data_IF_545550820394
#
_entry.id   IF_545550820394
#
_cell.length_a   1.000
_cell.length_b   1.000
_cell.length_c   1.000
_cell.angle_alpha   90.00
_cell.angle_beta   90.00
_cell.angle_gamma   90.00
#
_symmetry.space_group_name_H-M   'P 1'
#
loop_
_entity.id
_entity.type
_entity.pdbx_description
1 polymer ?
#
# COMPACT_ATOMS: atom_id res chain seq x y z
N UNK A 1 11.93 16.29 33.02
CA UNK A 1 12.57 14.65 32.69
C UNK A 1 11.65 13.77 32.64
N UNK A 2 10.94 12.68 32.28
CA UNK A 2 10.67 11.40 32.02
C UNK A 2 11.11 10.05 32.13
N UNK A 3 10.44 9.19 33.24
CA UNK A 3 11.10 8.13 32.74
C UNK A 3 10.01 7.01 32.17
N UNK A 4 11.19 6.49 31.19
CA UNK A 4 10.22 5.26 29.85
C UNK A 4 11.05 4.01 30.30
N UNK A 5 9.75 3.29 30.27
CA UNK A 5 10.30 1.40 30.10
C UNK A 5 10.54 1.53 28.68
N UNK A 6 11.21 0.42 28.00
CA UNK A 6 11.81 -0.37 26.98
C UNK A 6 12.16 -1.31 27.08
N UNK A 7 11.15 -2.32 26.06
CA UNK A 7 12.11 -3.38 25.75
C UNK A 7 12.67 -3.06 24.41
N UNK A 8 14.41 -4.00 24.60
CA UNK A 8 14.84 -4.33 23.51
C UNK A 8 15.31 -5.54 22.80
N UNK A 9 14.91 -6.03 21.65
CA UNK A 9 15.66 -7.08 21.51
C UNK A 9 17.45 -7.47 20.89
N UNK A 10 17.56 -8.15 22.18
CA UNK A 10 18.90 -8.37 22.02
C UNK A 10 19.54 -9.40 21.39
N UNK A 11 20.92 -9.72 21.25
CA UNK A 11 21.14 -10.62 20.16
C UNK A 11 22.63 -10.63 20.04
N UNK A 12 23.18 -11.02 20.54
CA UNK A 12 25.29 -11.75 20.24
C UNK A 12 25.56 -12.88 19.71
N UNK A 13 25.79 -12.71 18.80
CA UNK A 13 25.80 -14.25 18.08
C UNK A 13 27.03 -14.98 18.70
N UNK A 14 28.25 -14.31 19.41
CA UNK A 14 28.94 -15.08 20.12
C UNK A 14 28.69 -15.53 21.13
N UNK A 15 27.89 -15.12 21.93
CA UNK A 15 27.22 -15.29 23.13
C UNK A 15 26.21 -16.10 23.53
N UNK A 16 25.02 -15.93 22.82
CA UNK A 16 23.24 -16.03 22.38
C UNK A 16 22.98 -17.44 21.50
N UNK A 17 22.43 -17.93 22.07
CA UNK A 17 21.97 -19.09 21.06
C UNK A 17 20.51 -18.47 20.30
N UNK A 18 19.57 -17.85 20.99
CA UNK A 18 18.76 -17.27 20.72
C UNK A 18 18.45 -15.60 21.40
N UNK A 19 17.73 -14.87 20.56
CA UNK A 19 17.45 -13.66 20.85
C UNK A 19 16.29 -13.77 22.07
N UNK A 20 16.37 -12.41 22.91
CA UNK A 20 15.71 -12.22 23.71
C UNK A 20 15.55 -11.25 24.02
N UNK A 21 14.36 -10.24 25.07
CA UNK A 21 13.68 -9.34 24.80
C UNK A 21 14.95 -8.75 26.71
N UNK A 22 14.93 -7.54 26.54
CA UNK A 22 15.76 -7.18 27.67
C UNK A 22 14.96 -5.74 28.02
N UNK A 23 14.53 -5.35 29.55
CA UNK A 23 13.75 -4.25 29.72
C UNK A 23 14.92 -3.16 30.04
N UNK A 24 14.94 -2.06 29.61
CA UNK A 24 15.47 -0.85 30.02
C UNK A 24 14.69 0.14 30.44
N UNK A 25 14.86 1.42 31.76
CA UNK A 25 14.50 2.19 32.74
C UNK A 25 15.00 3.34 32.46
N UNK A 26 14.98 4.41 31.34
CA UNK A 26 15.52 5.48 30.84
C UNK A 26 14.91 6.95 31.65
N UNK A 27 15.64 7.45 31.65
CA UNK A 27 15.70 9.60 32.05
C UNK A 27 15.70 9.67 31.23
N UNK A 28 14.63 10.22 29.94
CA UNK A 28 14.79 11.53 28.94
C UNK A 28 14.22 12.79 28.96
N UNK A 29 14.21 13.50 28.47
CA UNK A 29 13.40 14.75 28.28
C UNK A 29 12.23 14.66 27.13
N UNK A 30 11.10 15.19 27.57
CA UNK A 30 10.16 15.43 26.68
C UNK A 30 10.72 15.87 25.31
N UNK A 31 9.24 15.29 24.16
CA UNK A 31 9.56 14.90 23.10
C UNK A 31 11.36 14.51 22.85
N UNK A 32 11.81 13.40 23.64
CA UNK A 32 13.00 12.86 23.07
C UNK A 32 12.54 11.42 22.19
N UNK A 33 13.71 10.93 21.48
CA UNK A 33 13.57 10.35 20.22
C UNK A 33 13.82 9.14 20.62
N UNK A 34 13.71 8.47 19.81
CA UNK A 34 14.29 6.58 19.99
C UNK A 34 15.83 6.53 20.41
N UNK A 35 16.16 7.29 19.36
CA UNK A 35 17.31 7.45 19.20
C UNK A 35 17.81 7.76 20.81
N UNK A 36 17.64 8.98 21.25
CA UNK A 36 18.24 9.57 22.35
C UNK A 36 17.87 8.39 23.65
N UNK A 37 17.03 7.30 23.60
CA UNK A 37 16.72 6.29 24.54
C UNK A 37 17.93 5.42 24.32
N UNK A 38 18.57 4.98 22.82
CA UNK A 38 19.13 3.88 22.75
C UNK A 38 20.70 4.74 23.13
N UNK A 39 21.26 6.31 23.18
CA UNK A 39 22.09 6.33 23.60
C UNK A 39 21.79 6.15 25.05
N UNK A 40 21.06 6.77 25.75
CA UNK A 40 21.22 6.94 27.29
C UNK A 40 21.21 5.36 27.98
N UNK A 41 20.63 4.35 27.05
CA UNK A 41 21.17 3.09 27.38
C UNK A 41 22.82 2.73 27.26
N UNK A 42 23.41 2.94 25.87
CA UNK A 42 24.50 2.63 25.74
C UNK A 42 25.39 3.27 26.81
N UNK A 43 25.32 4.97 26.60
CA UNK A 43 26.57 5.57 27.67
C UNK A 43 26.19 5.52 28.92
N UNK A 44 25.07 4.89 29.71
CA UNK A 44 24.76 4.81 31.22
C UNK A 44 24.57 4.33 31.39
N UNK A 45 23.83 2.85 31.10
CA UNK A 45 23.23 1.76 31.77
C UNK A 45 24.06 0.13 30.75
N UNK A 46 24.19 -0.01 29.80
CA UNK A 46 24.97 -0.96 29.22
C UNK A 46 25.46 -0.39 28.04
N UNK A 47 27.06 -0.37 28.01
CA UNK A 47 27.55 0.12 26.77
C UNK A 47 27.87 -1.57 25.96
N UNK A 48 27.28 -2.31 26.02
CA UNK A 48 27.17 -3.76 25.21
C UNK A 48 26.35 -3.50 23.97
N UNK A 49 25.22 -2.57 24.35
CA UNK A 49 23.97 -2.26 23.03
C UNK A 49 24.94 -1.84 21.82
N UNK A 50 24.26 -2.55 20.70
CA UNK A 50 24.52 -2.53 19.29
C UNK A 50 23.53 -1.79 18.63
N UNK A 51 23.93 -0.65 17.88
CA UNK A 51 22.45 0.30 17.10
C UNK A 51 23.69 1.10 16.14
N UNK A 52 22.47 1.40 15.41
CA UNK A 52 23.64 1.72 13.99
C UNK A 52 22.51 3.87 14.25
N UNK A 53 23.74 4.32 14.22
CA UNK A 53 23.58 5.59 13.84
C UNK A 53 24.37 6.30 13.09
N UNK A 54 24.51 7.89 12.84
CA UNK A 54 25.31 8.48 12.28
C UNK A 54 24.11 10.23 12.17
N UNK A 55 23.61 10.45 10.92
CA UNK A 55 23.06 11.80 11.13
C UNK A 55 22.18 12.93 12.21
N UNK A 56 21.34 11.74 12.88
CA UNK A 56 20.71 12.37 13.82
C UNK A 56 19.10 13.54 13.36
N UNK A 57 19.07 13.23 11.60
CA UNK A 57 18.35 14.04 11.31
C UNK A 57 17.58 13.93 9.99
N UNK A 58 17.29 12.66 10.00
CA UNK A 58 16.23 11.96 9.38
C UNK A 58 16.90 11.77 7.75
N UNK A 59 18.11 12.35 7.45
CA UNK A 59 19.03 11.65 6.37
C UNK A 59 19.45 11.20 5.52
N UNK A 60 20.42 9.99 6.33
CA UNK A 60 21.19 9.12 6.28
C UNK A 60 21.10 7.83 6.55
N UNK A 61 19.77 7.40 6.95
CA UNK A 61 18.72 5.86 6.56
C UNK A 61 19.54 5.13 7.93
N UNK A 62 20.38 5.65 8.74
CA UNK A 62 21.56 4.50 8.97
C UNK A 62 20.45 3.99 10.48
N UNK A 63 20.08 4.73 11.22
CA UNK A 63 19.48 4.54 12.58
C UNK A 63 17.62 3.74 12.50
N UNK A 64 17.50 3.36 11.33
CA UNK A 64 16.63 2.44 10.67
C UNK A 64 15.99 1.42 11.76
N UNK A 65 15.18 0.72 12.40
CA UNK A 65 14.83 0.32 13.41
C UNK A 65 13.03 -0.12 13.95
N UNK A 66 12.80 -1.51 14.34
CA UNK A 66 11.50 -1.10 14.32
C UNK A 66 10.93 -0.96 15.66
N UNK A 67 9.93 -0.13 15.46
CA UNK A 67 9.38 0.24 17.15
C UNK A 67 7.96 -0.19 16.99
N UNK A 68 7.53 -1.28 18.16
CA UNK A 68 6.32 -1.55 18.08
C UNK A 68 5.68 -2.51 16.88
N UNK A 69 6.61 -3.39 16.62
CA UNK A 69 6.75 -4.37 15.08
C UNK A 69 6.44 -3.13 13.59
N UNK A 70 6.59 -1.79 13.72
CA UNK A 70 6.86 -0.93 12.34
C UNK A 70 7.95 -0.36 12.45
N UNK A 71 9.07 -0.40 10.76
CA UNK A 71 9.99 0.21 11.01
C UNK A 71 10.08 1.77 10.89
N UNK A 72 10.81 2.41 11.31
CA UNK A 72 10.84 4.04 11.71
C UNK A 72 12.28 4.03 11.80
N UNK A 73 12.72 5.54 11.29
CA UNK A 73 13.88 6.26 12.15
C UNK A 73 14.05 6.38 13.19
N UNK A 74 14.50 5.91 14.27
CA UNK A 74 15.15 6.08 15.54
C UNK A 74 15.28 7.63 15.85
N UNK A 75 15.82 8.35 15.19
CA UNK A 75 15.81 9.19 15.30
C UNK A 75 15.22 10.88 14.95
N UNK A 76 13.68 10.22 14.37
CA UNK A 76 12.62 10.84 13.94
C UNK A 76 11.55 10.14 14.88
N UNK A 77 11.22 9.32 14.95
CA UNK A 77 10.37 8.55 15.62
C UNK A 77 10.27 8.88 17.44
N UNK A 78 8.89 9.38 17.96
CA UNK A 78 8.97 9.68 19.53
C UNK A 78 8.78 8.61 20.27
N UNK A 79 9.92 8.55 21.46
CA UNK A 79 10.05 7.45 22.55
C UNK A 79 8.94 7.25 23.08
N UNK A 80 8.20 6.25 23.24
CA UNK A 80 7.05 6.20 24.39
C UNK A 80 7.32 5.18 25.75
N UNK A 81 6.94 5.18 26.18
CA UNK A 81 6.58 4.23 27.50
C UNK A 81 5.89 2.99 27.02
N UNK A 82 6.59 2.13 27.73
CA UNK A 82 6.14 0.58 27.11
C UNK A 82 6.68 0.25 25.69
N UNK A 83 7.22 0.87 24.58
CA UNK A 83 7.55 0.38 23.66
C UNK A 83 8.54 -0.35 23.30
N UNK A 84 8.50 -1.06 22.55
CA UNK A 84 8.91 -2.39 21.92
C UNK A 84 10.47 -2.19 20.86
N UNK A 85 11.36 -2.06 21.06
CA UNK A 85 12.34 -2.03 19.97
C UNK A 85 13.18 -3.35 19.07
N UNK A 86 12.97 -3.36 17.99
CA UNK A 86 13.28 -4.48 17.25
C UNK A 86 14.89 -4.30 15.98
N UNK A 87 15.42 -5.06 15.88
CA UNK A 87 15.82 -4.70 14.26
C UNK A 87 14.79 -4.65 13.37
N UNK A 88 15.21 -4.31 11.50
CA UNK A 88 14.92 -4.09 10.76
C UNK A 88 14.61 -5.83 10.69
N UNK A 89 13.27 -6.35 9.74
CA UNK A 89 13.25 -7.44 9.58
C UNK A 89 13.58 -7.49 8.09
N UNK A 90 15.00 -8.38 8.78
CA UNK A 90 16.29 -8.35 7.90
C UNK A 90 17.27 -9.39 8.55
N UNK A 91 18.34 -9.63 8.07
CA UNK A 91 19.42 -10.61 8.69
C UNK A 91 19.70 -9.83 9.95
N UNK A 92 20.39 -10.45 11.12
CA UNK A 92 20.86 -9.17 12.58
C UNK A 92 22.22 -9.52 12.45
N UNK A 93 23.17 -8.94 12.70
CA UNK A 93 24.40 -8.82 12.81
C UNK A 93 24.21 -9.00 14.50
N UNK A 94 23.90 -7.95 14.93
CA UNK A 94 24.16 -7.91 16.39
C UNK A 94 23.02 -7.02 17.00
N UNK A 95 22.03 -7.50 18.32
CA UNK A 95 21.04 -6.07 18.90
C UNK A 95 20.10 -5.74 17.94
N UNK A 96 20.39 -4.30 17.55
CA UNK A 96 19.72 -3.67 16.32
C UNK A 96 20.10 -3.16 15.16
N UNK A 97 21.72 -4.19 15.36
CA UNK A 97 22.46 -4.07 13.19
C UNK A 97 21.97 -4.90 12.88
N UNK A 98 21.02 -4.69 11.78
CA UNK A 98 21.06 -5.32 10.52
C UNK A 98 21.86 -5.52 9.57
N UNK A 99 22.02 -6.40 8.98
CA UNK A 99 22.86 -6.26 7.23
C UNK A 99 22.44 -5.70 6.37
N UNK A 100 22.60 -4.94 6.03
CA UNK A 100 22.24 -3.97 5.00
C UNK A 100 22.55 -4.25 3.69
N UNK A 101 24.12 -4.82 3.37
CA UNK A 101 24.88 -4.92 2.22
C UNK A 101 23.97 -5.90 1.51
N UNK A 102 23.63 -7.39 1.53
CA UNK A 102 22.86 -7.45 0.70
C UNK A 102 21.66 -7.33 -0.20
N UNK A 103 21.47 -6.30 0.36
CA UNK A 103 20.33 -5.85 -0.17
C UNK A 103 20.72 -4.05 -0.88
N UNK A 104 21.54 -3.78 0.06
CA UNK A 104 22.40 -2.43 -0.97
C UNK A 104 22.82 -2.83 -1.75
N UNK A 105 23.64 -3.71 -2.42
CA UNK A 105 24.65 -4.25 -3.60
C UNK A 105 23.35 -4.72 -4.55
N UNK A 106 22.31 -4.99 -4.42
CA UNK A 106 20.91 -5.50 -5.26
C UNK A 106 20.56 -4.08 -6.10
N UNK A 107 21.20 -2.79 -4.93
CA UNK A 107 20.61 -1.41 -6.05
C UNK A 107 21.20 -1.30 -6.99
N UNK A 108 20.53 -1.30 -8.32
CA UNK A 108 21.23 -0.61 -9.50
C UNK A 108 21.95 0.49 -9.41
N UNK A 109 23.52 0.84 -10.24
CA UNK A 109 24.05 1.80 -9.96
C UNK A 109 24.08 2.43 -11.67
N UNK A 110 23.99 3.46 -11.74
CA UNK A 110 24.00 4.40 -12.93
C UNK A 110 25.11 4.56 -13.95
N UNK A 111 24.61 4.22 -15.04
CA UNK A 111 25.56 3.57 -15.98
C UNK A 111 25.35 4.73 -17.25
N UNK A 112 26.58 5.33 -17.00
CA UNK A 112 26.79 6.89 -17.86
C UNK A 112 26.47 6.62 -19.72
N UNK A 113 25.56 7.22 -20.30
CA UNK A 113 25.76 7.55 -21.89
C UNK A 113 27.19 8.50 -21.70
N UNK A 114 27.96 7.67 -23.35
CA UNK A 114 29.17 8.41 -24.15
C UNK A 114 28.88 9.70 -23.68
N UNK A 115 27.92 10.11 -24.63
CA UNK A 115 27.47 11.37 -24.92
C UNK A 115 26.08 12.01 -23.53
N UNK A 116 27.17 12.94 -22.88
CA UNK A 116 25.91 13.55 -21.56
C UNK A 116 25.13 15.13 -21.97
N UNK A 117 24.06 14.42 -22.44
CA UNK A 117 23.11 15.77 -22.65
C UNK A 117 22.23 16.23 -21.20
N UNK A 118 22.05 17.52 -20.96
CA UNK A 118 21.68 18.02 -19.74
C UNK A 118 20.03 18.13 -19.84
N UNK A 119 19.39 16.74 -18.87
CA UNK A 119 18.15 16.61 -18.28
C UNK A 119 17.17 17.94 -18.56
N UNK A 120 16.20 18.34 -19.22
CA UNK A 120 15.17 19.15 -19.41
C UNK A 120 14.10 19.05 -18.05
N UNK A 121 13.75 20.09 -17.61
CA UNK A 121 13.12 20.53 -16.74
C UNK A 121 11.89 19.60 -16.37
N UNK A 122 11.28 19.42 -17.80
CA UNK A 122 10.11 18.28 -17.21
C UNK A 122 10.55 16.51 -17.28
N UNK A 123 11.93 16.38 -17.38
CA UNK A 123 12.50 14.73 -17.32
C UNK A 123 12.97 15.21 -15.65
N UNK A 124 13.51 15.86 -14.95
CA UNK A 124 14.03 16.24 -13.89
C UNK A 124 12.63 16.34 -12.89
N UNK A 125 11.71 16.89 -12.99
CA UNK A 125 10.26 16.99 -12.40
C UNK A 125 9.77 15.21 -12.77
N UNK A 126 9.60 14.79 -13.58
CA UNK A 126 9.48 12.86 -13.25
C UNK A 126 10.35 12.23 -12.29
N UNK A 127 11.88 12.55 -12.34
CA UNK A 127 12.14 11.84 -11.65
C UNK A 127 12.36 12.54 -9.84
N UNK A 128 12.05 13.55 -10.20
CA UNK A 128 12.34 13.91 -8.40
C UNK A 128 11.21 13.28 -7.70
N UNK A 129 10.61 12.77 -7.74
CA UNK A 129 9.88 12.38 -6.48
C UNK A 129 9.97 10.59 -6.57
N UNK A 130 11.47 10.31 -7.04
CA UNK A 130 11.98 8.96 -6.58
C UNK A 130 13.53 9.13 -6.21
N UNK A 131 13.60 10.12 -6.11
CA UNK A 131 15.13 10.66 -5.87
C UNK A 131 15.41 10.92 -4.32
N UNK A 132 14.63 11.17 -3.37
CA UNK A 132 14.73 11.62 -2.11
C UNK A 132 14.99 10.19 -1.17
N UNK A 133 15.04 8.63 -1.57
CA UNK A 133 15.79 7.70 -1.07
C UNK A 133 17.08 7.63 -0.46
N UNK A 134 17.10 7.25 0.89
CA UNK A 134 17.76 7.64 1.94
C UNK A 134 17.98 6.18 2.16
N UNK A 135 17.95 5.34 1.35
CA UNK A 135 18.22 3.45 1.49
C UNK A 135 18.44 2.96 2.59
N UNK A 136 17.21 3.66 4.19
CA UNK A 136 16.74 3.17 4.87
C UNK A 136 16.86 1.66 5.09
N UNK A 137 16.38 1.39 3.99
CA UNK A 137 15.55 -0.24 3.56
C UNK A 137 14.35 -0.32 4.74
N UNK A 138 13.42 0.51 5.17
CA UNK A 138 12.13 0.52 6.17
C UNK A 138 11.07 -0.53 4.76
N UNK A 139 11.32 -0.20 4.19
CA UNK A 139 10.14 -0.69 2.73
C UNK A 139 10.65 -1.78 2.90
N UNK A 140 11.59 -2.57 2.74
CA UNK A 140 12.33 -4.11 2.79
C UNK A 140 11.27 -4.54 4.18
N UNK A 141 11.59 -4.50 4.88
CA UNK A 141 11.27 -4.52 6.71
C UNK A 141 9.73 -4.90 6.12
N UNK A 142 8.83 -4.40 5.85
CA UNK A 142 7.55 -4.60 5.61
C UNK A 142 6.57 -5.52 4.59
N UNK A 143 7.82 -5.57 3.81
CA UNK A 143 7.66 -6.29 2.34
C UNK A 143 7.38 -7.41 2.26
N UNK A 144 6.22 -8.07 2.18
CA UNK A 144 5.69 -9.42 1.52
C UNK A 144 6.45 -10.39 0.84
N UNK A 145 6.27 -10.05 -0.42
CA UNK A 145 6.62 -10.48 -1.14
C UNK A 145 8.24 -10.68 -1.81
N UNK A 146 9.21 -9.67 -1.00
CA UNK A 146 10.71 -10.02 -0.60
C UNK A 146 10.75 -11.28 0.03
N UNK A 147 9.97 -12.28 1.15
CA UNK A 147 9.95 -12.78 1.64
C UNK A 147 9.91 -14.30 1.32
N UNK A 148 8.71 -14.47 0.49
CA UNK A 148 8.31 -15.37 -0.48
C UNK A 148 8.05 -15.29 -2.08
N UNK A 149 9.09 -14.68 -2.77
CA UNK A 149 9.44 -14.72 -4.10
C UNK A 149 10.78 -14.23 -4.49
N UNK A 150 10.93 -13.94 -5.48
CA UNK A 150 12.27 -13.49 -5.99
C UNK A 150 12.15 -12.19 -6.36
N UNK A 151 11.38 -11.22 -5.81
CA UNK A 151 11.18 -9.69 -5.58
C UNK A 151 12.29 -9.24 -5.15
N UNK A 152 13.35 -8.30 -5.51
CA UNK A 152 14.09 -7.59 -5.06
C UNK A 152 14.32 -6.42 -4.22
N UNK A 153 12.67 -6.45 -4.37
CA UNK A 153 11.95 -5.54 -3.63
C UNK A 153 11.71 -3.69 -3.59
N UNK A 154 11.19 -2.96 -3.19
CA UNK A 154 10.56 -1.99 -3.03
C UNK A 154 11.69 -0.53 -3.79
N UNK A 155 12.67 -0.94 -2.98
CA UNK A 155 13.33 0.40 -2.94
C UNK A 155 14.17 0.06 -4.61
N UNK A 156 14.96 -1.22 -5.19
CA UNK A 156 15.38 -1.92 -6.14
C UNK A 156 14.43 -1.05 -7.46
N UNK A 157 13.28 -1.52 -7.11
CA UNK A 157 12.38 -1.17 -8.41
C UNK A 157 12.07 0.28 -8.41
N UNK A 158 12.20 0.96 -7.64
CA UNK A 158 12.40 2.71 -7.34
C UNK A 158 13.21 3.44 -7.69
N UNK A 159 15.05 2.43 -7.36
CA UNK A 159 15.88 2.58 -8.48
C UNK A 159 16.38 2.34 -10.15
N UNK A 160 15.18 1.49 -10.35
CA UNK A 160 15.01 1.11 -12.13
C UNK A 160 13.94 2.08 -12.02
N UNK A 161 13.10 2.91 -12.07
CA UNK A 161 12.16 3.46 -12.39
C UNK A 161 13.29 4.64 -12.53
N UNK A 162 13.45 5.36 -11.60
CA UNK A 162 14.50 6.95 -11.42
C UNK A 162 15.23 6.84 -12.65
N UNK A 163 16.19 5.26 -12.60
CA UNK A 163 17.57 5.11 -13.72
C UNK A 163 16.76 4.85 -15.20
N UNK A 164 15.53 4.55 -15.07
CA UNK A 164 14.58 4.77 -16.54
C UNK A 164 13.75 6.26 -17.25
N UNK A 165 13.51 6.92 -16.13
CA UNK A 165 13.93 8.36 -16.46
C UNK A 165 14.32 9.41 -16.42
N UNK A 166 15.93 8.35 -16.30
CA UNK A 166 16.97 9.28 -16.57
C UNK A 166 17.64 9.60 -17.94
N UNK A 167 17.67 10.54 -18.50
CA UNK A 167 18.26 10.36 -20.02
C UNK A 167 19.46 10.20 -20.48
N UNK A 168 20.49 10.59 -18.93
CA UNK A 168 21.64 10.23 -18.90
C UNK A 168 21.74 8.73 -18.54
N UNK A 169 20.96 7.77 -18.16
CA UNK A 169 21.45 6.58 -18.26
C UNK A 169 21.16 5.83 -19.36
N UNK A 170 21.79 4.45 -19.97
CA UNK A 170 22.26 3.71 -20.48
C UNK A 170 21.65 2.39 -20.29
N UNK A 171 21.24 1.87 -19.33
CA UNK A 171 21.25 0.52 -18.41
C UNK A 171 19.62 0.26 -19.16
N UNK A 172 19.21 -0.76 -19.24
CA UNK A 172 17.99 -1.63 -19.69
C UNK A 172 17.32 -1.82 -18.64
N UNK A 173 16.50 -0.46 -17.60
CA UNK A 173 15.98 -0.89 -16.54
C UNK A 173 15.17 -1.87 -16.85
N UNK A 174 14.33 -1.68 -17.82
CA UNK A 174 12.41 -2.52 -17.60
C UNK A 174 12.85 -3.74 -17.79
N UNK A 175 13.95 -4.42 -18.93
CA UNK A 175 14.50 -5.84 -18.88
C UNK A 175 15.19 -6.28 -17.26
N UNK A 176 15.46 -5.52 -16.57
CA UNK A 176 16.04 -5.85 -15.05
C UNK A 176 15.31 -5.66 -13.82
N UNK A 177 14.29 -4.65 -14.18
CA UNK A 177 13.40 -4.95 -13.32
C UNK A 177 12.29 -6.15 -13.78
N UNK A 178 12.13 -6.77 -14.44
CA UNK A 178 11.11 -7.83 -14.69
C UNK A 178 12.17 -9.31 -14.43
N UNK A 179 13.47 -8.97 -14.85
CA UNK A 179 14.21 -10.53 -14.53
C UNK A 179 14.24 -10.32 -12.86
N UNK A 180 14.16 -9.03 -12.05
CA UNK A 180 14.40 -9.40 -11.19
C UNK A 180 12.64 -9.04 -9.96
N UNK A 181 11.62 -9.18 -10.52
CA UNK A 181 10.33 -10.00 -10.22
C UNK A 181 9.90 -9.06 -9.83
N UNK A 182 9.59 -7.69 -10.97
CA UNK A 182 8.56 -6.32 -11.16
C UNK A 182 7.20 -7.03 -11.05
N UNK A 183 7.00 -7.98 -11.25
CA UNK A 183 5.45 -8.46 -11.29
C UNK A 183 4.96 -9.51 -9.95
N UNK A 184 6.06 -9.65 -9.69
CA UNK A 184 5.58 -10.51 -7.82
C UNK A 184 5.25 -9.16 -6.52
N UNK A 185 5.08 -8.44 -6.82
CA UNK A 185 4.69 -7.24 -5.89
C UNK A 185 3.17 -6.73 -6.38
N UNK A 186 2.41 -7.43 -5.05
CA UNK A 186 1.53 -7.14 -4.65
C UNK A 186 0.37 -6.42 -4.79
N UNK A 187 1.01 -4.87 -4.98
CA UNK A 187 0.59 -3.51 -4.62
C UNK A 187 -0.32 -3.36 -3.20
N UNK A 188 0.26 -3.89 -2.06
CA UNK A 188 -0.33 -3.87 -1.14
C UNK A 188 -0.23 -2.40 -0.01
N UNK A 189 0.97 -1.51 -0.57
CA UNK A 189 1.34 -0.23 -0.27
C UNK A 189 1.77 -0.25 1.20
N UNK A 190 2.32 -1.26 1.91
CA UNK A 190 3.47 -1.48 2.97
C UNK A 190 4.02 -0.38 2.80
N UNK A 191 5.56 -0.76 1.64
CA UNK A 191 6.54 0.25 1.23
C UNK A 191 6.30 1.78 1.43
N UNK A 192 4.78 2.23 1.03
CA UNK A 192 5.17 4.01 0.98
C UNK A 192 4.58 4.06 2.51
N UNK A 193 3.50 3.18 3.24
CA UNK A 193 2.81 4.08 4.32
C UNK A 193 4.26 4.15 5.51
N UNK A 194 5.42 3.21 5.60
CA UNK A 194 6.44 3.57 6.47
C UNK A 194 7.97 4.35 5.49
N UNK A 195 7.90 4.58 4.52
CA UNK A 195 8.81 5.35 3.93
C UNK A 195 8.94 6.74 4.96
N UNK A 196 9.82 6.75 5.28
CA UNK A 196 10.00 8.33 5.82
C UNK A 196 10.52 9.61 5.24
N UNK A 197 10.40 9.05 3.79
CA UNK A 197 10.78 10.44 2.94
C UNK A 197 9.38 10.31 2.27
N UNK A 198 8.15 9.25 2.49
CA UNK A 198 6.59 9.33 1.38
C UNK A 198 6.84 9.15 0.05
N UNK A 199 8.08 8.47 0.27
CA UNK A 199 8.06 8.31 -1.75
C UNK A 199 7.14 7.20 -1.79
N UNK A 200 6.29 7.56 -3.10
CA UNK A 200 4.90 6.79 -3.32
C UNK A 200 5.36 5.83 -4.30
N UNK A 201 5.93 4.65 -4.02
CA UNK A 201 6.95 3.61 -4.82
C UNK A 201 5.86 2.93 -5.20
N UNK A 202 4.38 2.29 -5.32
CA UNK A 202 3.30 1.69 -5.56
C UNK A 202 2.84 2.80 -7.14
N UNK A 203 2.61 3.52 -7.18
CA UNK A 203 2.51 4.81 -7.79
C UNK A 203 3.13 5.06 -9.04
N UNK A 204 4.22 5.22 -8.46
CA UNK A 204 5.35 6.27 -9.43
C UNK A 204 6.66 5.37 -9.69
N UNK A 205 6.71 4.23 -9.62
CA UNK A 205 7.75 3.27 -9.44
C UNK A 205 6.91 2.00 -10.00
N UNK A 206 7.11 1.32 -9.48
CA UNK A 206 6.54 -0.08 -9.77
C UNK A 206 5.46 -0.40 -10.75
N UNK A 207 4.21 0.22 -10.89
CA UNK A 207 3.18 0.84 -11.75
C UNK A 207 3.63 1.06 -13.56
N UNK A 208 4.28 2.36 -13.13
CA UNK A 208 5.20 2.96 -14.47
C UNK A 208 5.87 2.10 -14.76
N UNK A 209 6.78 0.92 -14.39
CA UNK A 209 7.58 0.06 -14.98
C UNK A 209 6.86 -0.70 -15.18
N UNK A 210 6.22 -1.08 -14.37
CA UNK A 210 4.64 -2.47 -15.57
C UNK A 210 4.38 -1.60 -16.38
N UNK A 211 3.89 -0.84 -17.02
CA UNK A 211 3.51 -0.20 -17.70
C UNK A 211 4.62 -0.27 -19.08
N UNK A 212 5.52 0.51 -18.86
CA UNK A 212 7.20 0.04 -19.87
C UNK A 212 6.84 -0.99 -20.10
N UNK A 213 6.93 -2.00 -19.29
CA UNK A 213 7.34 -3.53 -19.58
C UNK A 213 6.15 -4.48 -20.48
N UNK A 214 5.02 -3.69 -20.07
CA UNK A 214 3.99 -4.29 -21.27
C UNK A 214 4.24 -3.96 -22.50
N UNK A 215 4.48 -2.46 -22.64
CA UNK A 215 4.59 -1.68 -23.89
C UNK A 215 6.27 -2.38 -25.05
N UNK A 216 6.88 -3.13 -24.01
CA UNK A 216 8.14 -4.08 -24.70
C UNK A 216 7.48 -5.46 -25.20
N UNK A 217 6.52 -5.93 -24.47
CA UNK A 217 6.39 -6.92 -24.65
C UNK A 217 5.83 -7.88 -23.47
N UNK A 218 6.55 -7.28 -22.21
CA UNK A 218 7.07 -8.58 -20.70
C UNK A 218 5.35 -8.76 -20.30
N UNK A 219 4.61 -8.45 -21.01
CA UNK A 219 3.09 -9.02 -20.08
C UNK A 219 2.82 -10.56 -19.89
N UNK A 220 2.72 -10.91 -18.51
CA UNK A 220 2.33 -12.27 -18.08
C UNK A 220 0.89 -12.66 -18.67
N UNK A 221 0.66 -13.54 -19.05
CA UNK A 221 -0.05 -13.88 -20.47
C UNK A 221 -1.48 -13.81 -19.50
N UNK A 222 -1.56 -14.48 -18.55
CA UNK A 222 -2.69 -14.25 -17.28
C UNK A 222 -3.35 -12.30 -17.34
N UNK A 223 -2.40 -11.23 -17.23
CA UNK A 223 -2.48 -10.41 -17.31
C UNK A 223 -3.18 -9.72 -18.48
N UNK A 224 -2.79 -10.11 -19.88
CA UNK A 224 -3.77 -10.48 -21.07
C UNK A 224 -5.20 -10.89 -21.05
N UNK A 225 -4.95 -12.00 -20.59
CA UNK A 225 -6.63 -12.94 -20.64
C UNK A 225 -7.43 -11.61 -19.86
N UNK A 226 -7.29 -11.52 -18.53
CA UNK A 226 -8.03 -10.24 -17.31
C UNK A 226 -8.50 -9.38 -18.47
N UNK A 227 -7.20 -8.56 -19.41
CA UNK A 227 -7.42 -7.16 -19.91
C UNK A 227 -8.43 -7.57 -21.19
N UNK A 228 -8.10 -8.72 -21.92
CA UNK A 228 -9.03 -9.38 -23.33
C UNK A 228 -10.84 -9.09 -22.78
N UNK A 229 -10.66 -9.86 -20.92
CA UNK A 229 -12.10 -9.48 -20.93
C UNK A 229 -12.39 -8.68 -20.15
N UNK A 230 -11.71 -7.70 -19.78
CA UNK A 230 -12.35 -6.47 -19.74
C UNK A 230 -12.65 -5.65 -20.80
N UNK A 231 -11.86 -5.84 -21.70
CA UNK A 231 -12.61 -5.07 -23.03
C UNK A 231 -13.83 -5.55 -23.91
N UNK A 232 -13.54 -6.94 -23.59
CA UNK A 232 -14.87 -7.78 -24.11
C UNK A 232 -15.91 -7.61 -23.33
N UNK A 233 -16.17 -7.95 -21.97
CA UNK A 233 -17.02 -7.83 -21.36
C UNK A 233 -17.63 -6.65 -20.67
N UNK A 234 -16.78 -5.40 -20.50
CA UNK A 234 -16.46 -4.83 -19.15
C UNK A 234 -16.21 -5.12 -17.91
N UNK A 235 -16.08 -6.35 -17.84
CA UNK A 235 -15.46 -7.19 -16.42
C UNK A 235 -14.42 -7.59 -16.33
N UNK A 236 -13.87 -8.09 -15.33
CA UNK A 236 -12.35 -8.96 -15.08
C UNK A 236 -12.25 -10.14 -14.23
N UNK A 237 -13.83 -10.78 -13.96
CA UNK A 237 -14.02 -12.34 -13.84
C UNK A 237 -15.59 -12.53 -14.71
N UNK A 238 -14.88 -13.80 -15.44
CA UNK A 238 -15.75 -14.59 -15.85
C UNK A 238 -17.40 -14.88 -15.60
N UNK A 239 -18.22 -14.98 -16.56
CA UNK A 239 -19.71 -14.89 -15.97
C UNK A 239 -19.66 -16.80 -15.72
N UNK A 240 -19.90 -16.85 -14.88
CA UNK A 240 -20.63 -18.10 -14.58
C UNK A 240 -21.87 -18.59 -13.95
N UNK A 241 -22.88 -17.62 -13.59
CA UNK A 241 -23.67 -17.82 -13.29
C UNK A 241 -24.51 -16.28 -13.69
N UNK A 242 -26.07 -15.98 -12.85
CA UNK A 242 -26.42 -14.91 -13.06
C UNK A 242 -25.89 -14.09 -11.60
N UNK A 243 -26.14 -12.65 -11.88
CA UNK A 243 -25.44 -11.89 -11.59
C UNK A 243 -25.93 -11.26 -10.26
N UNK A 244 -25.14 -10.21 -9.51
CA UNK A 244 -26.02 -10.10 -9.11
C UNK A 244 -26.81 -8.66 -9.24
N UNK A 245 -26.41 -7.84 -10.38
CA UNK A 245 -27.24 -6.79 -11.14
C UNK A 245 -28.38 -7.36 -12.09
N UNK A 246 -28.42 -8.84 -12.09
CA UNK A 246 -29.20 -8.70 -12.68
C UNK A 246 -30.64 -9.33 -11.99
N UNK A 247 -30.38 -10.01 -10.51
CA UNK A 247 -31.61 -10.23 -9.94
C UNK A 247 -32.08 -8.98 -8.56
N UNK A 248 -30.94 -8.35 -8.71
CA UNK A 248 -31.82 -6.76 -8.06
C UNK A 248 -32.85 -6.12 -8.96
N UNK A 249 -33.52 -5.44 -8.18
CA UNK A 249 -34.18 -4.14 -8.96
C UNK A 249 -32.77 -2.85 -8.97
N UNK A 250 -33.42 -1.73 -9.75
CA UNK A 250 -32.28 -0.29 -10.02
C UNK A 250 -32.53 0.32 -9.31
N UNK A 251 -33.55 0.18 -8.32
CA UNK A 251 -33.72 0.44 -6.99
C UNK A 251 -34.16 0.16 -5.58
N UNK A 252 -33.31 -0.05 -4.80
CA UNK A 252 -34.09 -0.61 -3.54
C UNK A 252 -34.22 0.46 -2.35
N UNK A 253 -35.72 0.59 -2.26
CA UNK A 253 -36.73 1.51 -0.92
C UNK A 253 -36.22 0.63 0.28
N UNK A 254 -35.37 1.59 1.80
CA UNK A 254 -35.23 1.19 2.92
C UNK A 254 -36.97 0.81 3.53
N UNK A 255 -36.91 -0.11 4.55
CA UNK A 255 -37.96 -0.07 5.45
C UNK A 255 -38.72 0.97 5.94
N UNK A 256 -37.97 1.43 6.65
CA UNK A 256 -38.30 3.02 7.29
C UNK A 256 -37.97 4.19 6.22
N UNK A 257 -38.12 5.12 6.85
CA UNK A 257 -37.84 6.61 6.16
C UNK A 257 -36.46 7.24 5.63
N UNK A 258 -36.23 7.43 4.70
CA UNK A 258 -35.28 7.83 3.80
C UNK A 258 -34.44 8.58 4.83
N UNK A 259 -32.72 8.23 5.59
CA UNK A 259 -32.07 8.96 5.82
C UNK A 259 -31.06 9.40 5.34
N UNK A 260 -30.72 8.67 3.99
CA UNK A 260 -29.47 9.25 3.06
C UNK A 260 -30.28 7.79 1.79
N UNK A 261 -29.79 8.69 0.58
CA UNK A 261 -29.74 7.80 -0.54
C UNK A 261 -28.23 8.00 -1.50
N UNK A 262 -27.75 6.65 -1.67
CA UNK A 262 -26.23 6.24 -2.50
C UNK A 262 -26.46 5.45 -3.46
N UNK A 263 -25.57 5.65 -4.47
CA UNK A 263 -25.39 4.84 -5.73
C UNK A 263 -24.45 3.51 -5.61
N UNK A 264 -25.03 2.51 -5.90
CA UNK A 264 -24.22 1.38 -5.04
C UNK A 264 -23.13 1.08 -6.32
N UNK A 265 -21.61 0.98 -6.34
CA UNK A 265 -20.38 0.06 -7.21
C UNK A 265 -20.74 -1.27 -6.92
N UNK A 266 -21.06 -2.11 -7.28
CA UNK A 266 -20.96 -3.28 -7.05
C UNK A 266 -19.49 -4.29 -7.14
N UNK A 267 -18.58 -3.58 -8.17
CA UNK A 267 -17.46 -4.25 -7.88
C UNK A 267 -17.66 -5.79 -8.65
N UNK A 268 -16.60 -6.26 -9.19
CA UNK A 268 -16.12 -7.41 -10.19
C UNK A 268 -16.88 -8.97 -9.29
N UNK A 269 -16.27 -9.18 -8.04
CA UNK A 269 -16.23 -10.03 -7.00
C UNK A 269 -17.77 -10.65 -6.62
N UNK A 270 -18.66 -9.00 -6.06
CA UNK A 270 -19.55 -9.50 -5.55
C UNK A 270 -20.76 -9.29 -6.83
N UNK A 271 -20.44 -9.18 -7.67
CA UNK A 271 -21.65 -9.49 -8.89
C UNK A 271 -21.19 -10.97 -9.24
N UNK A 272 -20.41 -11.43 -8.95
CA UNK A 272 -20.19 -12.71 -9.84
C UNK A 272 -19.77 -13.72 -9.04
N UNK A 273 -19.24 -13.71 -7.68
CA UNK A 273 -18.77 -14.46 -7.05
C UNK A 273 -19.33 -14.66 -5.08
N UNK A 274 -19.38 -13.41 -5.02
CA UNK A 274 -19.93 -13.29 -3.56
C UNK A 274 -21.04 -12.15 -2.95
N UNK A 275 -22.02 -12.47 -4.33
CA UNK A 275 -23.73 -12.18 -4.62
C UNK A 275 -24.16 -12.09 -3.13
N UNK A 276 -23.97 -13.42 -2.44
CA UNK A 276 -24.85 -13.16 -1.08
C UNK A 276 -24.36 -11.53 -0.17
N UNK A 277 -23.34 -11.66 0.07
CA UNK A 277 -22.60 -10.53 0.38
C UNK A 277 -23.10 -9.54 0.11
N UNK A 278 -22.80 -9.26 -0.99
CA UNK A 278 -23.96 -7.73 -1.72
C UNK A 278 -25.29 -7.91 -1.19
N UNK A 279 -26.34 -9.04 -1.09
CA UNK A 279 -27.50 -8.84 -1.33
C UNK A 279 -27.65 -8.99 0.54
N UNK A 280 -26.94 -9.01 1.12
CA UNK A 280 -26.79 -9.42 2.68
C UNK A 280 -26.48 -7.67 3.07
N UNK A 281 -25.26 -7.39 2.31
CA UNK A 281 -24.95 -5.67 2.35
C UNK A 281 -26.42 -4.67 2.35
N UNK A 282 -27.08 -5.05 0.84
CA UNK A 282 -28.64 -4.20 0.75
C UNK A 282 -29.36 -4.24 1.90
N UNK A 283 -29.89 -5.49 2.33
CA UNK A 283 -30.63 -5.68 3.61
C UNK A 283 -30.76 -4.95 4.95
N UNK A 284 -28.44 -4.88 5.54
CA UNK A 284 -28.35 -3.71 5.92
C UNK A 284 -28.53 -2.53 5.62
N UNK A 285 -28.26 -1.79 4.83
CA UNK A 285 -28.84 -0.26 3.98
C UNK A 285 -30.26 -0.21 4.19
N UNK A 286 -30.94 -1.30 3.48
CA UNK A 286 -32.45 -0.95 3.59
C UNK A 286 -33.02 -0.67 5.45
N UNK A 287 -32.57 -1.54 6.18
CA UNK A 287 -33.06 -1.56 7.95
C UNK A 287 -32.11 -0.48 7.80
N UNK A 288 -31.20 0.34 7.33
CA UNK A 288 -30.88 1.44 8.50
C UNK A 288 -31.14 2.67 7.82
N UNK A 289 -32.28 2.72 6.88
CA UNK A 289 -33.00 3.79 6.14
C UNK A 289 -32.41 4.39 4.84
N UNK A 290 -31.10 3.40 4.41
CA UNK A 290 -30.17 4.35 2.97
C UNK A 290 -30.93 3.33 2.07
N UNK A 291 -31.55 4.30 1.05
CA UNK A 291 -31.92 4.18 -0.45
C UNK A 291 -30.87 3.91 -1.23
N UNK A 292 -30.57 2.94 -2.06
CA UNK A 292 -29.71 2.50 -2.72
C UNK A 292 -30.19 2.53 -4.36
N UNK A 293 -29.26 3.44 -4.99
CA UNK A 293 -29.31 3.05 -6.55
C UNK A 293 -28.62 2.46 -7.36
N UNK A 294 -28.70 1.85 -8.14
CA UNK A 294 -27.99 0.10 -8.40
C UNK A 294 -28.17 0.95 -9.96
N UNK A 295 -27.14 1.07 -10.71
CA UNK A 295 -27.06 1.72 -12.00
C UNK A 295 -25.99 -0.15 -12.90
N UNK A 296 -27.17 0.21 -13.82
CA UNK A 296 -26.20 -1.55 -14.19
C UNK A 296 -25.80 -1.46 -14.79
N UNK A 297 -25.40 -0.32 -15.78
CA UNK A 297 -24.11 -0.51 -16.80
C UNK A 297 -23.01 -0.15 -16.31
N UNK A 298 -22.81 0.06 -15.12
CA UNK A 298 -21.34 0.45 -14.51
C UNK A 298 -20.54 -0.82 -14.93
N UNK A 299 -19.23 -0.36 -15.04
CA UNK A 299 -17.99 -1.36 -15.54
C UNK A 299 -17.04 -1.73 -14.83
N UNK A 300 -16.08 -2.57 -15.02
CA UNK A 300 -14.95 -3.08 -13.83
C UNK A 300 -14.26 -1.37 -13.60
N UNK A 301 -13.99 -1.28 -12.50
CA UNK A 301 -13.31 -0.19 -12.27
C UNK A 301 -12.21 -0.02 -12.24
N UNK A 302 -11.22 -0.74 -13.26
CA UNK A 302 -10.03 -0.53 -14.08
C UNK A 302 -8.89 -0.64 -13.06
N UNK A 303 -8.96 -1.37 -11.61
CA UNK A 303 -8.08 -1.39 -10.85
C UNK A 303 -6.98 -2.72 -11.12
N UNK A 304 -7.53 -4.10 -11.87
CA UNK A 304 -6.48 -5.06 -12.42
C UNK A 304 -5.90 -4.42 -13.69
N UNK A 305 -5.84 -3.52 -14.38
CA UNK A 305 -5.48 -3.02 -15.77
C UNK A 305 -4.33 -1.73 -14.96
N UNK A 306 -4.93 -0.96 -14.01
CA UNK A 306 -3.92 0.10 -13.70
C UNK A 306 -2.42 -0.69 -12.81
N UNK A 307 -3.28 -1.46 -11.73
CA UNK A 307 -2.16 -2.40 -11.26
C UNK A 307 -1.33 -3.28 -11.46
N UNK A 308 -1.61 -3.69 -12.69
CA UNK A 308 -0.42 -4.12 -13.86
C UNK A 308 0.03 -3.93 -15.18
N UNK A 309 0.03 -2.55 -15.69
CA UNK A 309 0.42 -1.35 -16.31
C UNK A 309 -0.22 -1.84 -17.72
N UNK A 310 -1.97 -2.31 -17.68
CA UNK A 310 -1.77 -2.29 -19.05
C UNK A 310 -3.28 -1.15 -19.35
N UNK A 311 -2.88 -0.05 -18.93
CA UNK A 311 -3.41 1.60 -19.06
C UNK A 311 -4.53 1.95 -20.55
N UNK A 312 -4.01 1.22 -21.72
CA UNK A 312 -5.10 1.50 -22.78
C UNK A 312 -5.90 1.67 -22.79
N UNK A 313 -6.82 0.98 -22.23
CA UNK A 313 -8.51 0.55 -21.87
C UNK A 313 -9.14 1.38 -20.70
N UNK A 314 -8.08 2.00 -19.79
CA UNK A 314 -8.77 2.49 -18.51
C UNK A 314 -9.25 3.35 -18.07
N UNK A 315 -9.10 4.72 -19.49
CA UNK A 315 -9.81 6.14 -19.48
C UNK A 315 -11.08 5.65 -20.14
N UNK A 316 -11.55 4.74 -20.98
CA UNK A 316 -12.62 4.29 -21.49
C UNK A 316 -13.30 3.97 -20.23
N UNK A 317 -12.93 2.81 -19.61
CA UNK A 317 -13.97 2.38 -18.21
C UNK A 317 -14.27 3.28 -16.89
N UNK A 318 -13.19 4.57 -16.62
CA UNK A 318 -13.05 5.67 -16.31
C UNK A 318 -14.64 6.48 -16.46
N UNK A 319 -14.30 7.03 -17.88
CA UNK A 319 -15.77 7.23 -18.40
C UNK A 319 -17.00 6.93 -18.26
N UNK A 320 -17.06 5.86 -18.76
CA UNK A 320 -17.77 4.87 -18.68
C UNK A 320 -18.95 4.89 -17.35
N UNK A 321 -18.09 4.69 -15.96
CA UNK A 321 -18.23 4.44 -14.96
C UNK A 321 -18.79 6.16 -14.27
N UNK A 322 -18.11 6.84 -15.03
CA UNK A 322 -18.77 8.17 -14.21
C UNK A 322 -20.10 8.92 -14.84
N UNK A 323 -20.11 8.49 -16.40
CA UNK A 323 -21.35 8.45 -17.08
C UNK A 323 -22.58 7.68 -16.03
N UNK A 324 -22.33 7.15 -16.20
CA UNK A 324 -23.18 6.04 -15.24
C UNK A 324 -23.42 6.34 -13.74
N UNK A 325 -23.53 6.85 -13.09
CA UNK A 325 -23.61 7.71 -11.71
C UNK A 325 -24.63 9.23 -12.35
N UNK A 326 -23.54 9.84 -12.95
CA UNK A 326 -24.06 11.12 -13.22
C UNK A 326 -25.04 11.29 -13.89
N UNK A 327 -24.88 10.54 -14.59
CA UNK A 327 -26.62 10.74 -15.23
C UNK A 327 -27.89 10.51 -14.79
N UNK A 328 -27.82 9.72 -13.41
CA UNK A 328 -28.77 9.44 -12.43
C UNK A 328 -28.94 10.62 -11.29
N UNK A 329 -28.08 11.61 -11.58
CA UNK A 329 -27.95 12.49 -10.22
C UNK A 329 -27.45 12.01 -9.38
N UNK A 330 -26.36 11.28 -9.46
CA UNK A 330 -25.68 10.46 -8.12
C UNK A 330 -24.85 11.17 -7.55
N UNK A 331 -24.64 11.86 -6.21
CA UNK A 331 -23.57 12.58 -5.38
C UNK A 331 -22.78 11.75 -4.73
N UNK A 332 -22.80 10.56 -4.46
CA UNK A 332 -22.26 9.30 -3.71
C UNK A 332 -22.89 8.29 -4.03
N UNK A 333 -20.91 7.97 -4.04
CA UNK A 333 -20.97 6.09 -4.64
C UNK A 333 -20.66 5.71 -3.85
N UNK A 334 -21.26 4.74 -2.89
CA UNK A 334 -20.99 3.52 -2.43
C UNK A 334 -20.70 1.97 -2.92
N UNK A 335 -19.27 2.05 -2.24
CA UNK A 335 -18.92 0.79 -2.43
C UNK A 335 -18.61 -0.03 -1.23
N UNK A 336 -18.41 -1.71 -1.42
CA UNK A 336 -18.17 -2.29 -0.32
C UNK A 336 -16.95 -3.06 -0.53
N UNK A 337 -16.16 -2.67 -1.86
CA UNK A 337 -15.31 -3.32 -1.97
C UNK A 337 -13.83 -2.55 -2.07
N UNK A 338 -12.62 -2.73 -1.64
CA UNK A 338 -11.71 -1.70 -0.63
C UNK A 338 -11.09 -1.36 -2.16
N UNK A 339 -10.87 -2.55 -3.01
CA UNK A 339 -9.98 -2.13 -3.74
C UNK A 339 -10.77 -1.02 -5.21
N UNK A 340 -11.77 -1.56 -5.36
CA UNK A 340 -12.82 -0.60 -6.08
C UNK A 340 -13.28 0.71 -5.42
N UNK A 341 -13.04 0.67 -4.72
CA UNK A 341 -13.31 2.37 -3.14
C UNK A 341 -12.17 2.84 -3.49
N UNK A 342 -10.86 2.41 -3.47
CA UNK A 342 -9.56 3.14 -3.61
C UNK A 342 -9.27 3.37 -4.79
N UNK A 343 -9.63 2.32 -5.77
CA UNK A 343 -9.52 2.80 -7.31
C UNK A 343 -10.41 3.97 -7.64
N UNK A 344 -11.51 3.99 -7.22
CA UNK A 344 -12.58 5.54 -7.50
C UNK A 344 -12.33 6.41 -6.47
N UNK A 345 -11.72 6.18 -5.49
CA UNK A 345 -11.14 7.50 -4.83
C UNK A 345 -9.67 8.11 -5.56
N UNK A 346 -8.40 7.06 -5.54
CA UNK A 346 -7.42 7.94 -5.93
C UNK A 346 -7.08 8.06 -7.63
N UNK A 347 -7.97 6.68 -8.50
CA UNK A 347 -7.44 6.83 -9.80
C UNK A 347 -8.21 7.71 -10.35
N UNK A 348 -9.49 8.38 -10.35
CA UNK A 348 -10.87 8.93 -11.02
C UNK A 348 -10.32 10.39 -10.44
N UNK A 349 -9.28 10.99 -11.14
CA UNK A 349 -9.20 12.94 -11.08
C UNK A 349 -10.33 13.84 -10.70
N UNK A 350 -11.25 13.18 -12.46
CA UNK A 350 -12.61 13.76 -12.55
C UNK A 350 -14.41 13.53 -12.61
N UNK A 351 -13.73 12.60 -11.10
CA UNK A 351 -15.64 12.00 -10.79
C UNK A 351 -16.19 13.29 -9.94
N UNK A 352 -17.43 13.55 -10.45
CA UNK A 352 -18.58 14.46 -10.14
C UNK A 352 -19.24 14.50 -8.81
N UNK A 353 -18.87 12.84 -8.01
CA UNK A 353 -19.24 12.39 -6.80
C UNK A 353 -18.16 12.03 -5.84
N UNK A 354 -18.40 12.14 -4.61
CA UNK A 354 -17.92 11.47 -3.50
C UNK A 354 -18.08 9.57 -3.52
N UNK A 355 -17.17 9.29 -3.23
CA UNK A 355 -16.91 7.63 -3.21
C UNK A 355 -16.61 7.47 -1.56
N UNK A 356 -18.03 6.65 -0.97
CA UNK A 356 -17.81 6.09 0.24
C UNK A 356 -17.72 4.69 0.81
N UNK A 357 -17.01 4.21 1.86
CA UNK A 357 -16.92 2.51 2.05
C UNK A 357 -17.94 2.59 2.96
N UNK A 358 -18.84 1.32 2.66
CA UNK A 358 -20.24 0.94 3.27
C UNK A 358 -20.05 1.06 5.21
N UNK A 359 -18.41 0.97 5.43
CA UNK A 359 -18.50 0.57 6.44
C UNK A 359 -18.48 2.29 7.37
N UNK A 360 -17.78 3.14 6.64
CA UNK A 360 -17.63 4.30 6.98
C UNK A 360 -18.94 5.28 6.88
N UNK A 361 -19.84 4.87 6.10
CA UNK A 361 -21.12 5.35 5.79
C UNK A 361 -22.38 4.87 7.33
N UNK A 362 -22.34 4.21 7.22
CA UNK A 362 -22.94 3.05 8.48
C UNK A 362 -22.49 3.65 9.65
N UNK A 363 -21.66 4.14 9.98
CA UNK A 363 -20.47 4.51 11.01
C UNK A 363 -20.97 6.23 11.00
N UNK A 364 -20.92 6.44 10.39
CA UNK A 364 -21.51 8.06 10.04
C UNK A 364 -23.33 8.36 10.51
N UNK A 365 -23.64 7.43 9.86
CA UNK A 365 -25.18 7.61 10.22
C UNK A 365 -25.48 6.88 11.28
N UNK A 366 -25.11 5.86 12.27
CA UNK A 366 -25.30 5.04 12.90
C UNK A 366 -26.06 3.55 12.66
N UNK A 367 -26.21 2.93 13.39
CA UNK A 367 -26.29 1.18 12.99
C UNK A 367 -27.71 0.59 14.00
N UNK A 368 -28.93 0.35 13.43
CA UNK A 368 -29.57 -0.27 13.90
C UNK A 368 -28.87 -1.36 14.93
N UNK A 369 -28.62 -1.84 15.86
CA UNK A 369 -27.87 -2.76 16.63
C UNK A 369 -28.16 -4.25 16.29
N UNK A 370 -27.10 -4.32 15.53
CA UNK A 370 -27.21 -6.00 15.11
C UNK A 370 -27.83 -7.09 16.39
N UNK A 371 -27.94 -8.20 15.98
CA UNK A 371 -28.38 -9.27 17.37
C UNK A 371 -26.68 -9.93 17.60
N UNK A 372 -26.67 -9.76 18.88
CA UNK A 372 -25.29 -10.03 19.59
C UNK A 372 -25.13 -12.18 19.16
N UNK A 373 -24.51 -12.19 18.50
CA UNK A 373 -23.58 -13.58 17.93
C UNK A 373 -22.85 -13.64 18.89
N UNK A 374 -22.98 -14.81 19.75
CA UNK A 374 -22.27 -15.61 21.19
C UNK A 374 -20.67 -16.18 20.40
N UNK A 375 -20.15 -15.20 19.13
CA UNK A 375 -18.50 -16.11 18.44
C UNK A 375 -17.66 -14.94 18.69
N UNK A 376 -16.76 -15.92 18.88
CA UNK A 376 -15.15 -15.10 18.82
C UNK A 376 -14.77 -14.87 17.24
N UNK A 377 -14.50 -13.88 16.67
CA UNK A 377 -14.08 -13.84 15.33
C UNK A 377 -12.95 -13.20 15.20
N UNK A 378 -12.12 -13.27 14.41
CA UNK A 378 -10.85 -12.46 13.78
C UNK A 378 -11.04 -11.89 12.92
N UNK A 379 -10.65 -10.15 12.79
CA UNK A 379 -10.94 -9.30 11.77
C UNK A 379 -9.65 -9.20 10.99
N UNK A 380 -9.56 -9.04 9.82
CA UNK A 380 -8.59 -8.75 9.13
C UNK A 380 -9.05 -7.10 8.12
N UNK A 381 -8.31 -6.30 8.20
CA UNK A 381 -8.26 -5.16 7.66
C UNK A 381 -7.49 -5.13 6.16
N UNK A 382 -8.84 -5.27 5.52
CA UNK A 382 -8.04 -4.84 3.80
C UNK A 382 -7.27 -3.91 3.53
N UNK A 383 -6.39 -3.75 2.72
CA UNK A 383 -4.98 -3.24 2.62
C UNK A 383 -5.41 -1.96 2.14
N UNK A 384 -6.45 -2.11 1.46
CA UNK A 384 -6.88 -1.09 0.41
C UNK A 384 -7.81 0.18 0.95
N UNK A 385 -8.31 -0.60 2.46
CA UNK A 385 -8.96 0.81 3.65
C UNK A 385 -7.81 1.21 4.49
N UNK A 386 -6.71 0.24 4.66
CA UNK A 386 -5.64 1.39 5.53
C UNK A 386 -4.91 1.57 4.96
N UNK A 387 -4.83 1.77 3.54
CA UNK A 387 -3.64 2.07 2.80
C UNK A 387 -3.53 3.26 1.57
N UNK A 388 -4.76 3.16 1.35
CA UNK A 388 -5.23 3.57 -0.15
C UNK A 388 -6.54 4.74 -0.10
#
# INVERSE_FOLDING_TARGET
MKELTVQIRRFDPDKDNEPYFQTFTVNVNDGARVLHVLHAIHDTIDPTLSYRYSCASGQCGSCAVRVNGEPVLACMEEAKDKSTIEPLNLPVKKDLVSDLLPKLEQIASFLPKKEIVPPKRAEIEEIKPLRDCIECLCCLSVCPAVDVTKFLGPTAMRQEMRLALDPRDSGDRISDAVRDGLFTCTSCQACWKVCPKEIEIPGKAIEKLRARANKRGFTLPRHLEVAALIKETGRSVPRTTESFLEQVSGVLEPYGPVKATVGFFVGCMYNLRQQQSALDAMEVLKRNGIRVIIPKEQVCCGSPLIRTGQLDYVDYLKQRNIDTFRSRGIDTVLTMCAGCGSTLKNDYPEKPFRVIDINELLTQLGIEPPAKLNIKATYHDPCHLLRG
#
